data_IF_824989093539
#
_entry.id   IF_824989093539
#
_cell.length_a   1.000
_cell.length_b   1.000
_cell.length_c   1.000
_cell.angle_alpha   90.00
_cell.angle_beta   90.00
_cell.angle_gamma   90.00
#
_symmetry.space_group_name_H-M   'P 1'
#
loop_
_entity.id
_entity.type
_entity.pdbx_description
1 polymer ?
#
# COMPACT_ATOMS: atom_id res chain seq x y z
N UNK A 1 18.44 -13.46 0.45
CA UNK A 1 17.06 -12.82 1.05
C UNK A 1 16.49 -11.71 -0.15
N UNK A 2 15.37 -11.90 -0.39
CA UNK A 2 14.33 -10.19 -1.35
C UNK A 2 13.97 -9.67 -0.59
N UNK A 3 14.31 -8.54 0.07
CA UNK A 3 13.58 -7.83 0.65
C UNK A 3 12.91 -6.56 -0.16
N UNK A 4 11.90 -6.11 0.38
CA UNK A 4 11.28 -5.22 0.00
C UNK A 4 10.70 -4.31 0.98
N UNK A 5 10.35 -3.17 0.48
CA UNK A 5 9.66 -1.52 1.00
C UNK A 5 8.57 -1.65 0.74
N UNK A 6 7.55 -1.59 1.99
CA UNK A 6 6.24 -1.96 2.29
C UNK A 6 6.11 -0.18 2.68
N UNK A 7 5.92 0.37 1.91
CA UNK A 7 5.29 2.29 1.60
C UNK A 7 3.77 2.39 1.69
N UNK A 8 3.64 3.31 2.64
CA UNK A 8 2.38 3.47 3.11
C UNK A 8 2.12 5.15 2.80
N UNK A 9 1.42 5.71 2.46
CA UNK A 9 1.15 7.16 2.23
C UNK A 9 0.34 7.59 3.70
N UNK A 10 0.85 7.97 4.64
CA UNK A 10 -0.22 8.76 5.50
C UNK A 10 -0.54 9.86 5.50
N UNK A 11 -0.62 10.62 5.15
CA UNK A 11 -0.37 11.93 4.57
C UNK A 11 -0.87 12.61 3.35
N UNK A 12 -1.58 13.48 3.03
CA UNK A 12 -1.75 13.31 1.17
C UNK A 12 -0.99 14.56 0.99
N UNK A 13 -1.12 14.38 -0.27
CA UNK A 13 0.30 15.34 -1.25
C UNK A 13 -0.60 16.28 -1.55
N UNK A 14 -1.82 16.92 -1.30
CA UNK A 14 -2.51 17.96 -1.38
C UNK A 14 -1.66 19.53 -1.12
N UNK A 15 -1.69 20.62 -2.12
CA UNK A 15 -0.67 21.55 -1.59
C UNK A 15 0.84 21.52 -1.67
N UNK A 16 1.47 20.28 -2.21
CA UNK A 16 2.73 20.39 -2.14
C UNK A 16 3.39 20.60 -3.60
N UNK A 17 4.42 20.78 -3.86
CA UNK A 17 5.59 21.22 -5.45
C UNK A 17 5.30 19.95 -6.01
N UNK A 18 4.95 20.29 -6.74
CA UNK A 18 4.95 19.44 -8.30
C UNK A 18 6.05 18.21 -8.22
N UNK A 19 7.56 18.57 -8.03
CA UNK A 19 7.94 17.37 -7.96
C UNK A 19 7.79 16.57 -6.63
N UNK A 20 6.91 16.87 -5.59
CA UNK A 20 7.04 15.65 -4.61
C UNK A 20 5.79 15.25 -5.22
N UNK A 21 5.18 15.66 -5.83
CA UNK A 21 3.75 14.98 -6.11
C UNK A 21 4.03 14.07 -7.09
N UNK A 22 5.01 14.30 -7.91
CA UNK A 22 5.59 13.46 -9.22
C UNK A 22 6.36 12.25 -8.73
N UNK A 23 6.78 12.62 -7.49
CA UNK A 23 7.64 11.54 -6.94
C UNK A 23 6.70 10.62 -6.28
N UNK A 24 5.68 10.90 -5.67
CA UNK A 24 4.57 10.19 -4.92
C UNK A 24 3.95 9.52 -6.14
N UNK A 25 3.63 9.96 -7.24
CA UNK A 25 2.95 9.33 -8.25
C UNK A 25 3.86 8.35 -8.86
N UNK A 26 4.85 8.40 -9.52
CA UNK A 26 5.96 7.04 -9.60
C UNK A 26 5.86 6.09 -8.33
N UNK A 27 6.16 6.66 -6.91
CA UNK A 27 5.86 4.95 -6.18
C UNK A 27 4.52 4.69 -6.67
N UNK A 28 3.11 5.22 -7.24
CA UNK A 28 2.43 4.45 -6.72
C UNK A 28 1.43 4.70 -6.02
N UNK A 29 1.65 6.26 -5.27
CA UNK A 29 1.07 6.74 -4.14
C UNK A 29 -0.36 7.47 -4.85
N UNK A 30 -1.14 7.03 -4.82
CA UNK A 30 -2.58 7.71 -5.43
C UNK A 30 -3.52 8.51 -4.74
N UNK A 31 -3.54 8.11 -3.77
CA UNK A 31 -4.54 8.16 -2.18
C UNK A 31 -4.00 8.16 -0.76
N UNK A 32 -4.38 8.88 0.02
CA UNK A 32 -4.03 8.31 1.27
C UNK A 32 -4.29 7.32 1.96
N UNK A 33 -3.49 6.56 2.33
CA UNK A 33 -3.58 5.45 2.87
C UNK A 33 -3.35 3.86 2.05
N UNK A 34 -3.23 4.11 0.46
CA UNK A 34 -2.69 3.22 -0.19
C UNK A 34 -1.31 2.69 0.17
N UNK A 35 -1.12 1.31 0.00
CA UNK A 35 0.72 0.67 0.13
C UNK A 35 0.60 0.35 -1.07
N UNK A 36 2.03 0.55 -1.33
CA UNK A 36 2.71 -0.18 -2.65
C UNK A 36 4.15 -0.94 -2.06
N UNK A 37 4.31 -1.76 -3.02
CA UNK A 37 5.28 -2.47 -2.36
C UNK A 37 6.69 -2.29 -3.56
N UNK A 38 7.83 -1.97 -3.70
CA UNK A 38 9.06 -1.74 -4.61
C UNK A 38 10.43 -3.02 -3.76
N UNK A 39 11.18 -3.28 -4.71
CA UNK A 39 12.46 -3.86 -4.17
C UNK A 39 13.14 -3.03 -3.25
N UNK A 40 14.04 -3.51 -2.78
CA UNK A 40 15.26 -2.92 -2.09
C UNK A 40 16.70 -2.48 -2.73
N UNK A 41 16.26 -1.23 -3.07
CA UNK A 41 16.91 -1.10 -3.89
C UNK A 41 17.53 0.73 -3.58
N UNK A 42 18.73 1.18 -4.14
CA UNK A 42 19.37 2.87 -3.93
C UNK A 42 17.92 3.25 -4.53
N UNK A 43 17.95 3.62 -5.81
CA UNK A 43 16.77 4.00 -6.30
C UNK A 43 15.49 4.14 -6.11
N UNK A 44 14.91 3.15 -5.52
CA UNK A 44 13.60 3.43 -4.35
C UNK A 44 14.23 3.93 -3.00
N UNK A 45 15.17 3.63 -2.49
CA UNK A 45 15.01 4.17 -1.18
C UNK A 45 15.47 5.78 -1.42
N UNK A 46 15.95 6.36 -2.48
CA UNK A 46 16.03 7.65 -2.93
C UNK A 46 14.56 8.84 -2.59
N UNK A 47 13.68 8.16 -3.66
CA UNK A 47 12.35 8.15 -4.00
C UNK A 47 11.39 8.11 -3.17
N UNK A 48 11.82 7.71 -1.94
CA UNK A 48 11.12 6.92 -0.61
C UNK A 48 11.42 8.56 0.35
N UNK A 49 12.78 8.52 0.24
CA UNK A 49 13.33 9.60 1.37
C UNK A 49 12.86 10.58 0.93
N UNK A 50 13.00 11.30 -0.66
CA UNK A 50 12.24 12.41 -0.57
C UNK A 50 11.06 12.68 0.11
N UNK A 51 9.91 11.71 0.26
CA UNK A 51 8.50 11.83 0.76
C UNK A 51 8.63 11.14 2.31
N UNK A 52 10.02 10.88 2.96
CA UNK A 52 9.96 10.91 4.52
C UNK A 52 9.03 11.04 5.04
N UNK A 53 8.36 12.22 4.92
CA UNK A 53 7.28 13.04 5.97
C UNK A 53 6.23 12.66 5.94
N UNK A 54 5.74 12.21 4.70
CA UNK A 54 4.01 11.55 4.38
C UNK A 54 3.91 10.01 4.30
N UNK A 55 4.93 9.01 4.02
CA UNK A 55 5.14 7.83 4.27
C UNK A 55 5.48 7.41 5.34
N UNK A 56 4.81 6.12 5.91
CA UNK A 56 5.68 4.74 6.55
C UNK A 56 6.28 3.92 5.88
N UNK A 57 7.39 3.44 6.06
CA UNK A 57 8.29 2.20 5.31
C UNK A 57 8.11 1.02 6.66
N UNK A 58 8.13 0.01 5.61
CA UNK A 58 8.37 -0.91 6.76
C UNK A 58 9.02 -2.04 5.97
N UNK A 59 10.29 -2.99 6.11
CA UNK A 59 11.07 -3.80 5.31
C UNK A 59 10.30 -5.24 5.58
N UNK A 60 9.89 -5.60 4.42
CA UNK A 60 8.77 -6.94 4.35
C UNK A 60 9.93 -8.39 3.23
N UNK A 61 9.53 -9.56 3.80
CA UNK A 61 10.77 -10.35 2.71
C UNK A 61 9.87 -10.47 1.54
N UNK A 62 8.27 -10.52 1.32
CA UNK A 62 7.34 -10.48 0.44
C UNK A 62 6.37 -9.54 -0.27
N UNK A 63 6.81 -9.07 -1.66
CA UNK A 63 5.88 -7.86 -2.01
C UNK A 63 4.04 -8.72 -1.66
N UNK A 64 2.98 -7.89 -1.41
CA UNK A 64 1.58 -8.59 -1.23
C UNK A 64 0.74 -7.28 -2.43
N UNK A 65 -0.11 -8.36 -3.59
CA UNK A 65 -0.62 -8.24 -4.11
C UNK A 65 -2.23 -6.91 -4.02
N UNK A 66 -2.19 -6.00 -4.01
CA UNK A 66 -3.23 -5.27 -3.31
C UNK A 66 -4.49 -5.97 -2.85
N UNK A 67 -4.98 -6.91 -3.43
CA UNK A 67 -6.44 -8.22 -3.31
C UNK A 67 -5.97 -8.95 -1.88
N UNK A 68 -4.26 -9.33 -1.71
CA UNK A 68 -3.88 -10.29 -0.78
C UNK A 68 -4.28 -9.19 0.84
N UNK A 69 -3.52 -7.88 0.37
CA UNK A 69 -3.52 -6.95 0.99
C UNK A 69 -4.78 -6.23 2.02
N UNK A 70 -5.94 -6.40 1.25
CA UNK A 70 -7.11 -6.15 1.40
C UNK A 70 -8.00 -7.07 1.87
N UNK A 71 -7.65 -8.72 1.74
CA UNK A 71 -7.92 -9.73 2.57
C UNK A 71 -7.63 -9.78 3.91
N UNK A 72 -6.39 -9.71 4.00
CA UNK A 72 -5.67 -9.34 5.34
C UNK A 72 -6.02 -8.34 6.15
N UNK A 73 -6.78 -7.93 5.74
CA UNK A 73 -7.63 -5.83 7.08
C UNK A 73 -8.81 -6.91 6.75
N UNK A 74 -9.48 -7.58 6.05
CA UNK A 74 -10.95 -8.23 6.23
C UNK A 74 -10.86 -8.46 7.83
N UNK A 75 -12.00 -8.14 8.62
CA UNK A 75 -12.43 -8.59 9.35
C UNK A 75 -13.27 -10.09 9.02
N UNK A 76 -13.45 -10.92 10.05
CA UNK A 76 -14.33 -11.79 10.05
C UNK A 76 -15.37 -11.72 9.93
N UNK A 77 -16.61 -12.49 9.07
CA UNK A 77 -17.71 -12.34 9.02
C UNK A 77 -18.79 -12.50 10.59
N UNK A 78 -19.26 -12.06 11.13
CA UNK A 78 -20.01 -12.04 12.09
C UNK A 78 -21.18 -12.93 11.94
N UNK A 79 -21.30 -13.80 10.61
CA UNK A 79 -22.96 -14.22 10.67
C UNK A 79 -22.51 -15.29 9.12
N UNK A 80 -23.10 -16.42 9.63
CA UNK A 80 -23.13 -17.57 7.83
C UNK A 80 -24.57 -17.06 7.32
N UNK A 81 -24.47 -17.19 6.05
CA UNK A 81 -25.81 -17.48 4.74
C UNK A 81 -26.02 -18.83 4.97
N UNK A 82 -27.12 -19.18 5.79
CA UNK A 82 -27.78 -20.65 5.61
C UNK A 82 -28.69 -20.31 4.14
N UNK A 83 -28.38 -21.12 3.16
CA UNK A 83 -29.08 -21.06 1.56
C UNK A 83 -30.61 -21.73 1.95
N UNK A 84 -31.71 -21.40 1.43
CA UNK A 84 -33.07 -21.93 1.60
C UNK A 84 -33.04 -23.01 0.99
N UNK A 85 -33.92 -23.89 1.91
CA UNK A 85 -34.31 -25.16 1.59
C UNK A 85 -35.20 -25.35 -0.04
N UNK A 86 -35.13 -24.43 -0.39
CA UNK A 86 -36.62 -24.19 -1.97
C UNK A 86 -35.45 -23.46 -3.08
N UNK A 87 -34.14 -24.00 -3.32
CA UNK A 87 -33.51 -24.07 -4.88
C UNK A 87 -32.76 -25.06 -4.79
N UNK A 88 -33.67 -25.60 -5.87
CA UNK A 88 -33.78 -26.29 -6.72
C UNK A 88 -33.87 -26.01 -8.16
#
# INVERSE_FOLDING_TARGET
>A
MNMWFRVTQKRSVIGLPKRLRETALALGLKKRGRITYHPVNRENAGQILTLKELVEVQIVDKPLERHQETLLKRRPSGYTVEKPANSQ
#
